data_IF_205184585484
#
_entry.id   IF_205184585484
#
_cell.length_a   1.000
_cell.length_b   1.000
_cell.length_c   1.000
_cell.angle_alpha   90.00
_cell.angle_beta   90.00
_cell.angle_gamma   90.00
#
_symmetry.space_group_name_H-M   'P 1'
#
loop_
_entity.id
_entity.type
_entity.pdbx_description
1 polymer ?
#
# COMPACT_ATOMS: atom_id res chain seq x y z
N UNK A 1 -15.39 21.29 1.76
CA UNK A 1 -13.57 21.78 1.24
C UNK A 1 -14.75 23.06 0.68
N UNK A 2 -13.21 24.01 0.97
CA UNK A 2 -13.28 25.26 -0.19
C UNK A 2 -12.45 24.98 -1.56
N UNK A 3 -13.05 25.78 -2.59
CA UNK A 3 -12.21 25.75 -3.62
C UNK A 3 -10.66 25.61 -3.86
N UNK A 4 -10.36 26.27 -2.95
CA UNK A 4 -8.79 26.92 -2.53
C UNK A 4 -8.40 25.66 -1.62
N UNK A 5 -8.85 25.02 -1.07
CA UNK A 5 -8.39 23.67 -0.13
C UNK A 5 -8.43 22.34 -1.01
N UNK A 6 -9.05 22.59 -2.30
CA UNK A 6 -9.31 21.75 -3.52
C UNK A 6 -7.93 21.93 -4.01
N UNK A 7 -7.61 23.06 -4.54
CA UNK A 7 -6.68 23.18 -5.63
C UNK A 7 -5.48 23.11 -4.75
N UNK A 8 -4.86 23.25 -3.55
CA UNK A 8 -4.02 23.05 -2.86
C UNK A 8 -3.84 21.50 -2.74
N UNK A 9 -4.99 20.56 -2.32
CA UNK A 9 -4.55 18.86 -1.92
C UNK A 9 -4.12 18.47 -3.85
N UNK A 10 -4.71 18.99 -5.15
CA UNK A 10 -4.19 18.67 -6.19
C UNK A 10 -2.41 19.02 -6.45
N UNK A 11 -2.23 19.84 -6.10
CA UNK A 11 -0.72 20.41 -5.87
C UNK A 11 0.19 19.31 -5.42
N UNK A 12 -0.48 18.61 -4.33
CA UNK A 12 0.48 17.25 -3.60
C UNK A 12 -0.81 16.22 -4.07
N UNK A 13 -0.54 15.92 -5.17
CA UNK A 13 -1.77 14.27 -5.67
C UNK A 13 -1.67 13.44 -5.11
N UNK A 14 -0.55 12.88 -4.55
CA UNK A 14 0.26 11.48 -3.59
C UNK A 14 -0.17 12.09 -2.24
N UNK A 15 -0.52 13.60 -1.55
CA UNK A 15 0.03 13.77 -0.43
C UNK A 15 -1.31 13.23 0.40
N UNK A 16 -1.46 13.04 2.14
CA UNK A 16 -1.91 13.01 2.88
C UNK A 16 -3.45 13.86 2.61
N UNK A 17 -3.57 15.14 2.20
CA UNK A 17 -5.26 15.54 2.42
C UNK A 17 -5.58 15.44 0.94
N UNK A 18 -4.85 15.06 -0.31
CA UNK A 18 -5.64 14.36 -1.62
C UNK A 18 -5.72 13.06 -1.21
N UNK A 19 -5.44 11.69 -0.40
CA UNK A 19 -5.40 10.92 -0.40
C UNK A 19 -6.70 10.50 0.97
N UNK A 20 -6.88 11.45 1.37
CA UNK A 20 -7.91 11.71 2.50
C UNK A 20 -9.26 12.11 1.91
N UNK A 21 -9.16 13.34 1.15
CA UNK A 21 -10.62 13.92 -0.24
C UNK A 21 -10.83 12.50 -0.87
N UNK A 22 -9.50 11.81 -1.37
CA UNK A 22 -10.11 10.54 -2.34
C UNK A 22 -10.92 9.10 -1.84
N UNK A 23 -10.56 8.88 -0.36
CA UNK A 23 -11.18 7.83 0.20
C UNK A 23 -12.82 8.25 0.82
N UNK A 24 -12.53 9.72 1.12
CA UNK A 24 -14.06 10.10 1.22
C UNK A 24 -14.82 10.27 0.21
N UNK A 25 -14.32 10.26 -0.96
CA UNK A 25 -14.99 10.35 -2.38
C UNK A 25 -15.29 8.96 -2.49
N UNK A 26 -14.17 7.61 -2.08
CA UNK A 26 -14.52 6.47 -2.82
C UNK A 26 -15.66 5.69 -1.94
N UNK A 27 -15.87 5.89 -0.59
CA UNK A 27 -16.98 5.83 0.67
C UNK A 27 -17.65 6.12 0.86
N UNK A 28 -18.24 7.33 -0.18
CA UNK A 28 -19.47 8.30 -0.12
C UNK A 28 -20.26 7.38 -0.48
N UNK A 29 -20.66 5.96 -1.28
CA UNK A 29 -22.29 5.46 -1.37
C UNK A 29 -21.62 4.12 -1.20
N UNK A 30 -20.55 3.88 -0.12
CA UNK A 30 -20.78 2.11 0.19
C UNK A 30 -20.75 2.12 1.85
N UNK A 31 -21.01 3.15 2.72
CA UNK A 31 -21.18 2.89 3.71
C UNK A 31 -22.71 2.22 4.35
N UNK A 32 -22.63 1.56 5.20
CA UNK A 32 -21.59 0.82 6.28
C UNK A 32 -20.76 -0.26 5.41
N UNK A 33 -19.63 -0.15 6.27
CA UNK A 33 -18.42 -1.51 5.42
C UNK A 33 -18.61 -2.50 6.62
N UNK A 34 -18.92 -3.99 6.05
CA UNK A 34 -19.15 -4.82 6.80
C UNK A 34 -17.50 -5.73 7.10
N UNK A 35 -17.39 -6.01 8.54
CA UNK A 35 -16.23 -6.49 8.74
C UNK A 35 -15.65 -7.63 7.40
N UNK A 36 -16.25 -8.12 7.38
CA UNK A 36 -16.22 -9.63 6.30
C UNK A 36 -15.59 -9.12 5.05
N UNK A 37 -15.83 -7.78 4.70
CA UNK A 37 -15.56 -7.29 3.21
C UNK A 37 -14.77 -6.25 3.52
N UNK A 38 -14.10 -6.03 4.62
CA UNK A 38 -13.46 -4.86 4.55
C UNK A 38 -12.34 -4.84 3.66
N UNK A 39 -11.58 -6.24 3.11
CA UNK A 39 -10.75 -6.61 2.49
C UNK A 39 -10.78 -6.30 1.39
N UNK A 40 -12.24 -6.58 0.47
CA UNK A 40 -12.33 -6.18 -0.74
C UNK A 40 -11.98 -4.41 -1.05
N UNK A 41 -12.15 -3.76 -0.01
CA UNK A 41 -12.27 -2.01 -0.40
C UNK A 41 -10.43 -2.05 -0.20
N UNK A 42 -9.95 -2.68 0.43
CA UNK A 42 -8.23 -2.58 0.44
C UNK A 42 -7.48 -2.88 -0.85
N UNK A 43 -7.84 -4.22 -1.34
CA UNK A 43 -7.85 -4.53 -2.68
C UNK A 43 -8.18 -3.68 -3.74
N UNK A 44 -9.34 -2.99 -3.66
CA UNK A 44 -10.10 -1.94 -4.69
C UNK A 44 -9.00 -0.42 -4.39
N UNK A 45 -9.07 -0.74 -3.56
CA UNK A 45 -7.80 1.21 -3.10
C UNK A 45 -6.35 0.99 -3.43
N UNK A 46 -6.13 -0.32 -3.05
CA UNK A 46 -4.32 -0.35 -3.36
C UNK A 46 -3.76 -1.62 -3.81
N UNK A 47 -4.43 -2.36 -4.09
CA UNK A 47 -3.94 -3.60 -5.06
C UNK A 47 -4.04 -3.18 -6.58
N UNK A 48 -2.77 -3.61 -7.43
CA UNK A 48 -2.26 -3.14 -8.51
C UNK A 48 -2.56 -4.23 -9.68
N UNK A 49 -2.38 -3.74 -10.70
CA UNK A 49 -1.79 -4.92 -11.56
C UNK A 49 -0.27 -4.62 -12.24
N UNK A 50 0.54 -5.99 -11.99
CA UNK A 50 2.04 -6.08 -12.32
C UNK A 50 2.37 -5.68 -13.70
N UNK A 51 2.86 -4.51 -14.50
CA UNK A 51 2.91 -4.08 -15.63
C UNK A 51 4.04 -5.06 -16.52
N UNK A 52 4.98 -6.06 -15.81
CA UNK A 52 5.65 -7.06 -16.38
C UNK A 52 4.90 -8.28 -16.84
N UNK A 53 3.56 -8.40 -16.12
CA UNK A 53 3.10 -10.02 -16.25
C UNK A 53 2.05 -9.80 -16.39
N UNK A 54 1.30 -8.40 -16.13
CA UNK A 54 -0.41 -8.13 -16.37
C UNK A 54 -0.95 -8.83 -15.41
N UNK A 55 -0.26 -9.52 -14.47
CA UNK A 55 -1.62 -10.26 -13.26
C UNK A 55 -1.38 -9.08 -11.86
N UNK A 56 -2.52 -9.62 -11.13
CA UNK A 56 -2.60 -8.89 -9.65
C UNK A 56 -1.05 -9.16 -8.82
N UNK A 57 -0.71 -7.76 -8.24
CA UNK A 57 0.73 -8.28 -7.54
C UNK A 57 0.32 -8.67 -6.27
N UNK A 58 0.85 -9.69 -6.06
CA UNK A 58 0.94 -10.40 -5.04
C UNK A 58 2.67 -11.20 -4.25
N UNK A 59 3.86 -10.42 -5.25
CA UNK A 59 4.76 -11.08 -4.85
C UNK A 59 5.76 -10.62 -5.78
N UNK A 60 7.23 -10.38 -5.50
CA UNK A 60 8.05 -9.71 -6.56
C UNK A 60 8.16 -10.25 -7.65
N UNK A 61 7.81 -8.71 -8.48
CA UNK A 61 7.85 -9.36 -9.94
C UNK A 61 8.39 -10.18 -11.20
N UNK A 62 9.91 -9.81 -10.60
CA UNK A 62 11.25 -10.67 -11.21
C UNK A 62 10.82 -12.51 -11.00
N UNK A 63 10.24 -12.67 -9.44
CA UNK A 63 10.19 -14.26 -9.66
C UNK A 63 8.62 -14.27 -9.97
N UNK A 64 7.89 -13.40 -10.45
CA UNK A 64 6.35 -13.94 -10.70
C UNK A 64 6.21 -13.88 -12.62
N UNK A 65 7.85 -13.92 -13.16
CA UNK A 65 7.87 -14.01 -14.67
C UNK A 65 7.19 -15.21 -15.31
N UNK A 66 6.91 -15.35 -16.30
CA UNK A 66 6.73 -17.03 -17.06
C UNK A 66 7.74 -17.61 -16.81
N UNK A 67 7.70 -18.76 -16.44
CA UNK A 67 8.82 -19.63 -15.95
C UNK A 67 9.04 -20.07 -14.91
N UNK A 68 8.82 -18.89 -13.90
CA UNK A 68 9.17 -18.79 -12.38
C UNK A 68 8.25 -19.23 -11.81
N UNK A 69 8.58 -20.24 -10.09
CA UNK A 69 7.73 -20.54 -9.31
C UNK A 69 6.67 -20.04 -8.64
N UNK A 70 6.90 -17.96 -8.98
CA UNK A 70 5.40 -17.69 -8.79
C UNK A 70 4.89 -17.37 -9.91
N UNK A 71 4.58 -17.55 -10.76
CA UNK A 71 3.95 -17.43 -12.09
C UNK A 71 2.23 -17.56 -11.68
N UNK A 72 2.62 -19.34 -11.53
CA UNK A 72 1.20 -20.27 -11.43
C UNK A 72 0.48 -19.64 -9.76
N UNK A 73 1.06 -19.17 -9.18
CA UNK A 73 0.64 -18.33 -7.89
C UNK A 73 -0.07 -17.04 -8.10
N UNK A 74 0.97 -16.37 -9.10
CA UNK A 74 0.11 -15.20 -9.48
C UNK A 74 -1.22 -15.47 -10.36
N UNK A 75 -1.05 -16.41 -11.47
CA UNK A 75 -2.09 -16.48 -11.74
C UNK A 75 -3.82 -16.89 -11.44
N UNK A 76 -3.46 -17.67 -10.05
CA UNK A 76 -4.45 -18.02 -9.53
C UNK A 76 -5.06 -17.08 -8.66
N UNK A 77 -3.74 -16.45 -7.81
CA UNK A 77 -4.22 -14.97 -6.71
C UNK A 77 -5.34 -14.18 -8.23
N UNK A 78 -4.64 -13.65 -9.16
CA UNK A 78 -5.34 -12.62 -10.66
C UNK A 78 -6.76 -13.60 -10.58
N UNK A 79 -6.89 -14.70 -10.82
CA UNK A 79 -8.17 -15.72 -11.06
C UNK A 79 -9.32 -15.41 -9.62
N UNK A 80 -8.91 -15.85 -9.02
CA UNK A 80 -9.35 -15.66 -6.92
C UNK A 80 -9.99 -14.20 -6.56
N UNK A 81 -8.76 -13.40 -7.35
CA UNK A 81 -9.12 -12.02 -6.81
C UNK A 81 -10.36 -11.15 -8.06
N UNK A 82 -10.16 -11.39 -9.14
CA UNK A 82 -11.04 -11.00 -9.89
C UNK A 82 -12.80 -11.54 -9.98
N UNK A 83 -12.81 -13.08 -9.28
CA UNK A 83 -14.28 -14.08 -9.01
C UNK A 83 -14.68 -12.96 -7.78
N UNK A 84 -13.06 -12.37 -7.04
CA UNK A 84 -14.03 -12.24 -5.72
C UNK A 84 -14.71 -10.55 -5.19
N UNK A 85 -13.97 -9.81 -6.31
CA UNK A 85 -14.56 -8.61 -6.33
C UNK A 85 -15.41 -8.38 -7.73
N UNK A 86 -16.03 -9.42 -7.95
CA UNK A 86 -17.19 -9.92 -8.94
C UNK A 86 -16.54 -9.07 -10.00
N UNK A 87 -14.97 -9.23 -10.91
CA UNK A 87 -14.59 -8.27 -11.87
C UNK A 87 -14.23 -9.61 -12.73
N UNK A 88 -14.26 -9.46 -14.22
CA UNK A 88 -13.64 -10.23 -15.00
C UNK A 88 -12.12 -10.13 -15.22
N UNK A 89 -11.63 -11.61 -15.34
CA UNK A 89 -10.09 -10.63 -15.26
C UNK A 89 -9.23 -9.71 -16.03
N UNK A 90 -9.73 -9.55 -17.34
CA UNK A 90 -9.25 -8.30 -18.15
C UNK A 90 -9.88 -7.46 -17.57
N UNK A 91 -10.47 -6.98 -17.08
CA UNK A 91 -11.12 -6.48 -16.40
C UNK A 91 -10.85 -5.25 -15.12
N UNK A 92 -10.35 -6.73 -14.23
CA UNK A 92 -9.88 -6.00 -13.08
C UNK A 92 -9.05 -4.91 -12.96
N UNK A 93 -7.85 -4.77 -13.80
CA UNK A 93 -7.50 -3.68 -14.03
C UNK A 93 -7.84 -2.08 -13.72
N UNK A 94 -9.12 -2.09 -14.30
CA UNK A 94 -10.22 -0.83 -14.14
C UNK A 94 -10.80 -1.04 -13.14
N UNK A 95 -10.99 -1.68 -11.87
CA UNK A 95 -11.61 -2.27 -10.54
C UNK A 95 -10.94 -1.62 -9.36
N UNK A 96 -9.59 -2.16 -9.41
CA UNK A 96 -8.44 -1.74 -8.19
C UNK A 96 -7.43 -0.59 -8.56
N UNK A 97 -6.42 -0.44 -7.78
CA UNK A 97 -5.54 0.61 -8.20
C UNK A 97 -6.29 1.91 -7.93
N UNK A 98 -7.72 1.94 -7.02
CA UNK A 98 -8.61 2.94 -7.46
C UNK A 98 -7.40 4.34 -6.59
N UNK A 99 -7.51 4.34 -5.87
CA UNK A 99 -6.12 5.59 -5.19
C UNK A 99 -4.89 5.77 -5.71
N UNK A 100 -4.46 5.14 -6.40
CA UNK A 100 -3.35 5.49 -7.29
C UNK A 100 -3.85 6.06 -8.99
N UNK A 101 -4.59 5.69 -9.41
CA UNK A 101 -5.21 6.28 -10.68
C UNK A 101 -5.86 7.65 -10.61
N UNK A 102 -6.48 7.36 -9.32
CA UNK A 102 -7.36 8.99 -8.98
C UNK A 102 -6.42 10.00 -8.51
N UNK A 103 -5.31 10.01 -7.62
CA UNK A 103 -4.08 10.82 -7.58
C UNK A 103 -3.23 10.62 -8.96
N UNK A 104 -3.28 10.38 -9.59
CA UNK A 104 -2.07 10.64 -11.39
C UNK A 104 -2.65 11.52 -11.77
N UNK A 105 -4.56 11.14 -12.25
CA UNK A 105 -5.51 12.16 -12.64
C UNK A 105 -5.13 13.37 -11.91
N UNK A 106 -5.13 13.24 -10.62
CA UNK A 106 -5.27 15.11 -10.17
C UNK A 106 -3.92 15.19 -10.62
N UNK A 107 -3.15 14.69 -10.27
CA UNK A 107 -1.57 15.04 -10.65
C UNK A 107 -1.31 15.99 -12.33
N UNK A 108 -2.07 14.65 -13.34
CA UNK A 108 -2.06 15.22 -15.01
C UNK A 108 -2.90 16.35 -14.86
N UNK A 109 -4.14 16.86 -13.96
CA UNK A 109 -4.74 18.21 -14.10
C UNK A 109 -4.29 19.21 -13.39
N UNK A 110 -3.17 19.06 -12.44
CA UNK A 110 -2.73 20.09 -11.68
C UNK A 110 -1.47 20.79 -11.73
N UNK A 111 -0.02 19.86 -12.79
CA UNK A 111 0.92 20.09 -12.44
C UNK A 111 1.73 20.38 -13.69
N UNK A 112 1.29 20.47 -14.89
CA UNK A 112 2.05 20.14 -16.39
C UNK A 112 2.67 21.51 -17.02
N UNK A 113 2.04 22.41 -16.83
CA UNK A 113 2.18 23.59 -17.58
C UNK A 113 2.89 24.29 -16.62
N UNK A 114 2.82 24.75 -15.08
CA UNK A 114 3.84 25.26 -14.58
C UNK A 114 5.24 25.14 -14.55
N UNK A 115 5.33 23.63 -14.42
CA UNK A 115 6.80 22.91 -14.50
C UNK A 115 7.71 23.19 -15.66
N UNK A 116 6.84 22.86 -16.84
CA UNK A 116 7.12 23.03 -17.63
C UNK A 116 8.00 24.22 -18.59
N UNK A 117 7.41 25.60 -17.72
CA UNK A 117 7.40 26.77 -18.50
C UNK A 117 8.54 27.11 -16.96
N UNK A 118 8.96 26.27 -16.31
CA UNK A 118 9.59 27.25 -14.77
C UNK A 118 11.53 26.06 -15.78
N UNK A 119 11.41 25.03 -16.07
CA UNK A 119 12.13 24.08 -16.52
C UNK A 119 12.35 24.99 -18.22
N UNK A 120 11.78 25.52 -18.92
CA UNK A 120 12.16 26.19 -19.79
C UNK A 120 12.98 27.85 -19.67
N UNK A 121 12.21 27.92 -18.53
CA UNK A 121 12.94 29.36 -18.10
C UNK A 121 14.68 29.29 -17.65
N UNK A 122 14.84 28.35 -16.43
CA UNK A 122 15.87 27.30 -16.27
C UNK A 122 16.88 27.34 -17.88
N UNK A 123 16.40 26.59 -18.43
CA UNK A 123 17.47 26.12 -19.56
C UNK A 123 17.99 27.48 -20.88
N UNK A 124 16.74 28.08 -20.40
CA UNK A 124 17.28 29.77 -21.49
C UNK A 124 18.30 30.73 -20.59
N UNK A 125 18.74 30.29 -19.49
CA UNK A 125 19.95 30.51 -18.96
C UNK A 125 21.12 30.13 -18.46
N UNK A 126 21.36 28.38 -19.73
CA UNK A 126 22.15 27.66 -19.54
C UNK A 126 21.80 26.98 -20.94
N UNK A 127 22.83 27.99 -22.10
CA UNK A 127 22.56 27.23 -23.42
C UNK A 127 23.63 25.55 -23.49
N UNK A 128 23.26 25.02 -24.72
CA UNK A 128 23.80 23.67 -25.03
C UNK A 128 23.62 22.64 -23.75
N UNK A 129 22.51 22.69 -23.12
CA UNK A 129 21.62 21.71 -22.74
C UNK A 129 21.17 20.78 -23.23
N UNK A 130 21.14 19.47 -22.92
CA UNK A 130 20.46 18.31 -23.63
C UNK A 130 19.29 18.50 -23.92
N UNK A 131 18.45 18.02 -25.06
CA UNK A 131 16.62 18.53 -24.53
C UNK A 131 16.14 17.15 -23.58
N UNK A 132 15.19 17.62 -23.18
CA UNK A 132 14.63 16.52 -22.09
C UNK A 132 13.90 15.50 -23.22
N UNK A 133 13.56 14.11 -22.89
CA UNK A 133 13.27 13.47 -23.65
C UNK A 133 14.00 12.36 -25.13
N UNK A 134 15.25 13.13 -25.19
CA UNK A 134 16.72 12.47 -25.83
C UNK A 134 16.71 11.21 -25.21
N UNK A 135 16.46 9.99 -25.96
CA UNK A 135 17.07 8.70 -24.96
C UNK A 135 17.00 8.23 -26.50
N UNK A 136 18.51 8.37 -26.56
CA UNK A 136 18.68 7.50 -28.26
C UNK A 136 18.53 5.24 -28.27
N UNK A 137 18.60 5.13 -26.59
CA UNK A 137 18.07 3.77 -26.83
C UNK A 137 16.61 3.98 -26.63
N UNK A 138 15.82 4.06 -25.73
CA UNK A 138 14.45 4.15 -25.68
C UNK A 138 13.63 4.49 -27.47
N UNK A 139 14.36 5.18 -28.21
CA UNK A 139 14.03 6.26 -29.16
C UNK A 139 14.25 4.83 -30.38
N UNK A 140 15.54 3.96 -30.58
CA UNK A 140 15.84 3.06 -30.97
C UNK A 140 14.82 1.92 -30.75
N UNK A 141 14.72 1.55 -29.68
CA UNK A 141 13.81 0.61 -28.70
C UNK A 141 11.91 0.52 -29.67
N UNK A 142 11.57 2.12 -29.72
CA UNK A 142 10.10 1.88 -30.09
C UNK A 142 10.12 2.21 -31.92
N UNK A 143 11.04 2.46 -32.58
CA UNK A 143 11.33 2.90 -33.84
C UNK A 143 11.24 1.06 -34.32
N UNK A 144 11.92 0.43 -33.69
CA UNK A 144 12.80 -0.93 -34.24
C UNK A 144 11.05 -1.29 -33.83
N UNK A 145 10.69 -0.89 -32.70
CA UNK A 145 9.45 -1.98 -33.12
C UNK A 145 8.34 -1.43 -33.53
N UNK A 146 8.07 -0.61 -34.03
CA UNK A 146 7.03 -0.08 -34.79
C UNK A 146 7.86 -0.25 -36.02
N UNK A 147 8.73 -0.03 -37.08
CA UNK A 147 9.06 -0.08 -38.29
C UNK A 147 7.99 -0.68 -38.99
N UNK A 148 7.80 -2.13 -38.96
CA UNK A 148 6.77 -3.08 -39.60
C UNK A 148 5.74 -2.27 -39.88
N UNK A 149 4.91 -2.02 -39.02
CA UNK A 149 4.02 -0.92 -39.42
C UNK A 149 3.90 0.40 -39.71
N UNK A 150 5.16 1.07 -39.84
CA UNK A 150 4.97 2.60 -40.08
C UNK A 150 5.34 2.72 -41.56
N UNK A 151 4.78 3.50 -42.77
CA UNK A 151 4.89 3.58 -43.67
C UNK A 151 6.41 4.42 -44.29
N UNK A 152 6.25 5.60 -43.09
CA UNK A 152 7.60 5.96 -43.24
C UNK A 152 8.34 6.64 -41.44
N UNK A 153 9.07 6.37 -41.23
CA UNK A 153 9.78 6.89 -40.31
C UNK A 153 8.62 7.91 -39.33
N UNK A 154 8.64 7.93 -37.99
CA UNK A 154 7.83 9.16 -37.32
C UNK A 154 9.06 10.88 -37.79
N UNK A 155 8.19 11.85 -37.53
CA UNK A 155 8.69 13.12 -37.02
C UNK A 155 9.75 12.80 -35.69
N UNK A 156 11.26 13.27 -35.76
CA UNK A 156 11.86 13.45 -34.54
C UNK A 156 11.28 14.04 -33.64
N UNK A 157 10.45 14.86 -33.38
CA UNK A 157 9.78 15.86 -32.22
C UNK A 157 8.45 15.12 -31.67
N UNK A 158 8.17 14.22 -32.51
CA UNK A 158 7.09 12.99 -32.51
C UNK A 158 7.47 12.41 -31.59
N UNK A 159 9.08 11.86 -31.69
CA UNK A 159 9.62 10.22 -31.43
C UNK A 159 9.75 11.12 -29.64
N UNK A 160 10.67 12.28 -30.00
CA UNK A 160 10.76 12.77 -28.54
C UNK A 160 9.82 12.98 -27.61
N UNK A 161 8.41 13.61 -27.96
CA UNK A 161 7.43 13.65 -27.18
C UNK A 161 6.66 12.56 -26.43
N UNK A 162 6.99 11.31 -27.86
CA UNK A 162 6.49 9.97 -26.90
C UNK A 162 7.34 9.55 -25.86
N UNK A 163 9.23 9.52 -25.78
CA UNK A 163 9.87 9.55 -25.36
C UNK A 163 9.74 10.20 -23.85
N UNK A 164 9.81 11.41 -23.75
CA UNK A 164 8.68 12.04 -22.56
C UNK A 164 7.90 11.60 -21.88
N UNK A 165 6.62 11.48 -22.49
CA UNK A 165 5.71 10.78 -21.88
C UNK A 165 5.68 9.49 -21.83
N UNK A 166 6.83 8.21 -22.12
CA UNK A 166 6.96 7.40 -21.43
C UNK A 166 7.75 7.07 -20.21
N UNK A 167 8.80 8.23 -20.31
CA UNK A 167 9.54 8.32 -18.86
C UNK A 167 8.87 9.31 -17.54
N UNK A 168 7.58 9.81 -17.93
CA UNK A 168 6.87 10.91 -17.34
C UNK A 168 5.70 9.57 -16.63
N UNK A 169 5.49 8.06 -17.27
CA UNK A 169 4.70 7.58 -17.27
C UNK A 169 5.19 6.34 -15.87
N UNK A 170 6.93 6.30 -16.38
CA UNK A 170 7.11 5.26 -15.78
C UNK A 170 7.48 6.28 -14.29
N UNK A 171 8.35 7.25 -14.37
CA UNK A 171 8.18 8.20 -12.91
C UNK A 171 6.65 8.44 -12.06
N UNK A 172 5.95 8.31 -12.61
CA UNK A 172 4.94 8.14 -12.10
C UNK A 172 4.01 6.60 -11.56
N UNK A 173 4.44 5.97 -12.31
CA UNK A 173 4.82 4.06 -11.77
C UNK A 173 5.80 4.25 -10.52
N UNK A 174 6.78 4.77 -9.88
CA UNK A 174 7.27 4.70 -9.08
C UNK A 174 6.64 5.92 -7.96
N UNK A 175 5.75 6.53 -8.01
CA UNK A 175 5.38 6.65 -7.10
C UNK A 175 4.38 5.84 -6.37
N UNK A 176 4.05 5.20 -7.13
CA UNK A 176 3.22 3.67 -6.56
C UNK A 176 3.33 3.45 -5.13
N UNK A 177 4.85 2.89 -4.90
CA UNK A 177 5.30 1.97 -3.72
C UNK A 177 5.17 2.94 -2.29
N UNK A 178 5.60 4.52 -2.70
CA UNK A 178 5.30 5.58 -1.84
C UNK A 178 3.87 5.52 -1.63
N UNK A 179 3.00 5.57 -2.20
CA UNK A 179 1.32 5.72 -2.26
C UNK A 179 0.94 4.37 -1.55
N UNK A 180 1.29 2.85 -1.73
CA UNK A 180 1.00 1.85 -1.03
C UNK A 180 1.18 1.76 -0.02
N UNK A 181 2.42 2.08 0.66
CA UNK A 181 2.40 2.17 1.79
C UNK A 181 1.84 3.67 2.93
N UNK A 182 1.99 4.87 2.53
CA UNK A 182 1.12 5.72 3.37
C UNK A 182 0.07 5.19 3.13
N UNK A 183 -0.78 5.07 2.16
CA UNK A 183 -2.15 4.88 1.66
C UNK A 183 -2.89 3.52 2.05
N UNK A 184 -1.80 2.47 2.36
CA UNK A 184 -2.35 1.37 3.51
C UNK A 184 -2.48 1.36 4.62
N UNK A 185 -1.71 2.12 5.61
CA UNK A 185 -2.27 3.14 6.19
C UNK A 185 -3.82 4.25 6.77
N UNK A 186 -3.68 5.13 5.61
CA UNK A 186 -4.67 5.79 5.67
C UNK A 186 -6.36 4.92 5.30
N UNK A 187 -6.04 3.65 4.48
CA UNK A 187 -7.38 2.62 4.02
C UNK A 187 -7.69 1.93 5.41
N UNK A 188 -6.46 1.38 6.04
CA UNK A 188 -6.99 1.03 7.35
C UNK A 188 -7.37 1.56 8.67
N UNK A 189 -7.32 3.11 8.86
CA UNK A 189 -7.80 3.79 9.52
C UNK A 189 -9.36 4.46 9.23
N UNK A 190 -9.85 4.41 7.91
CA UNK A 190 -11.09 5.15 7.68
C UNK A 190 -11.98 3.61 7.42
N UNK A 191 -11.37 2.84 7.24
CA UNK A 191 -12.48 1.68 7.03
C UNK A 191 -12.54 1.06 8.72
N UNK A 192 -11.63 1.11 9.76
CA UNK A 192 -11.36 0.84 11.13
C UNK A 192 -13.14 2.12 11.46
N UNK A 193 -12.89 3.70 11.59
CA UNK A 193 -13.69 4.61 11.32
C UNK A 193 -15.02 4.28 11.18
N UNK A 194 -15.34 3.73 10.13
CA UNK A 194 -16.62 3.35 9.17
C UNK A 194 -17.04 2.16 10.03
N UNK A 195 -16.50 1.43 10.60
CA UNK A 195 -17.29 0.17 11.72
C UNK A 195 -18.51 0.39 12.43
N UNK A 196 -19.85 -0.02 12.05
CA UNK A 196 -21.06 0.13 13.02
C UNK A 196 -20.48 0.32 14.51
N UNK A 197 -21.50 0.93 14.98
CA UNK A 197 -20.80 1.07 16.69
C UNK A 197 -19.22 1.37 16.79
N UNK A 198 -18.75 2.19 16.19
CA UNK A 198 -17.49 2.13 16.63
C UNK A 198 -17.05 2.83 18.14
N UNK A 199 -16.58 1.63 19.01
CA UNK A 199 -16.46 2.36 20.05
C UNK A 199 -14.42 2.93 20.43
N UNK A 200 -14.41 3.05 19.62
CA UNK A 200 -12.86 3.73 19.63
C UNK A 200 -13.19 5.63 20.03
N UNK A 201 -12.19 5.43 20.71
CA UNK A 201 -12.14 7.19 21.38
C UNK A 201 -11.08 7.96 20.52
N UNK A 202 -10.30 6.93 19.56
CA UNK A 202 -9.23 7.08 19.38
C UNK A 202 -9.14 5.83 17.78
N UNK A 203 -8.68 7.23 16.44
CA UNK A 203 -8.28 5.97 15.33
C UNK A 203 -7.01 6.95 14.72
N UNK A 204 -5.77 6.89 14.75
CA UNK A 204 -4.82 7.76 13.85
C UNK A 204 -4.02 7.13 13.33
N UNK A 205 -3.40 7.57 11.92
CA UNK A 205 -2.55 6.31 11.28
C UNK A 205 -1.29 8.38 11.20
N UNK A 206 -0.40 7.41 11.89
CA UNK A 206 1.11 8.44 11.40
C UNK A 206 1.06 9.05 12.56
N UNK A 207 0.27 8.69 13.87
CA UNK A 207 0.31 9.91 14.81
C UNK A 207 1.99 9.66 15.62
N UNK A 208 2.26 10.62 16.20
CA UNK A 208 3.66 10.42 17.33
C UNK A 208 2.82 9.84 18.53
N UNK A 209 3.56 8.57 19.37
CA UNK A 209 3.82 8.07 20.16
C UNK A 209 3.04 8.70 21.49
N UNK A 210 3.32 9.50 21.83
CA UNK A 210 2.91 11.04 22.56
C UNK A 210 1.86 11.59 22.35
N UNK A 211 1.14 11.38 21.43
CA UNK A 211 -0.10 11.81 21.10
C UNK A 211 -1.51 10.57 21.50
N UNK A 212 -0.48 9.59 21.89
CA UNK A 212 -1.61 8.39 22.20
C UNK A 212 -1.52 8.48 23.72
N UNK A 213 -2.88 8.27 24.27
CA UNK A 213 -2.65 8.39 25.73
C UNK A 213 -1.63 7.09 26.42
N UNK A 214 -1.35 7.60 27.85
CA UNK A 214 -0.77 6.91 28.44
C UNK A 214 0.85 6.51 27.86
N UNK A 215 1.44 7.08 27.37
CA UNK A 215 2.72 7.08 26.22
C UNK A 215 3.47 8.57 27.04
N UNK A 216 4.47 8.73 27.48
CA UNK A 216 5.54 9.79 27.63
C UNK A 216 5.95 10.55 26.44
N UNK A 217 6.34 11.56 26.67
CA UNK A 217 6.79 12.35 26.00
C UNK A 217 8.60 12.16 25.44
N UNK A 218 9.03 12.11 24.25
CA UNK A 218 10.38 11.52 24.17
C UNK A 218 11.06 12.85 24.11
N UNK A 219 12.28 12.43 25.39
CA UNK A 219 13.15 13.37 26.10
C UNK A 219 13.77 13.88 24.80
N UNK A 220 14.18 15.67 25.13
CA UNK A 220 14.65 16.51 24.46
C UNK A 220 16.05 16.13 23.64
N UNK A 221 15.94 16.22 21.79
CA UNK A 221 16.74 15.82 21.55
C UNK A 221 16.25 14.77 20.89
N UNK A 222 15.22 13.80 21.36
CA UNK A 222 15.24 12.44 20.70
C UNK A 222 13.91 12.70 19.80
N UNK A 223 14.32 12.16 18.63
CA UNK A 223 12.86 11.92 17.54
C UNK A 223 12.12 11.36 17.92
N UNK A 224 10.54 12.22 17.61
CA UNK A 224 9.57 11.34 17.89
C UNK A 224 9.37 10.35 17.45
N UNK A 225 8.71 9.47 17.80
CA UNK A 225 8.20 7.81 17.33
C UNK A 225 7.06 7.96 16.89
N UNK A 226 6.58 7.75 15.45
CA UNK A 226 5.83 7.82 15.07
C UNK A 226 5.34 5.83 15.10
N UNK A 227 3.75 5.50 14.96
CA UNK A 227 3.09 4.52 14.72
C UNK A 227 2.15 4.63 13.28
N UNK A 228 2.44 3.95 12.63
CA UNK A 228 1.58 3.57 11.29
C UNK A 228 0.39 3.49 11.44
N UNK A 229 -0.34 3.46 12.99
CA UNK A 229 -1.61 3.21 13.21
C UNK A 229 -1.90 3.05 14.30
N UNK A 230 -2.83 3.90 15.55
CA UNK A 230 -2.95 3.61 17.00
C UNK A 230 -4.56 3.62 16.86
N UNK A 231 -4.65 2.74 17.61
CA UNK A 231 -6.44 2.54 18.14
C UNK A 231 -6.14 2.86 19.41
N UNK A 232 -7.26 3.28 20.33
CA UNK A 232 -7.89 3.38 21.56
C UNK A 232 -9.17 3.44 21.78
N UNK A 233 -9.92 1.89 22.55
CA UNK A 233 -11.30 1.44 22.73
C UNK A 233 -11.62 1.92 24.24
N UNK A 234 -12.81 2.41 24.08
CA UNK A 234 -13.87 1.96 25.56
C UNK A 234 -13.23 3.44 26.15
N UNK A 235 -14.33 2.95 27.25
CA UNK A 235 -13.56 3.88 28.95
C UNK A 235 -12.48 3.36 29.34
N UNK A 236 -11.57 2.34 29.33
CA UNK A 236 -10.72 1.96 29.60
C UNK A 236 -9.13 2.20 28.99
N UNK A 237 -9.56 2.70 28.30
CA UNK A 237 -8.35 3.35 27.40
C UNK A 237 -7.47 2.01 26.65
N UNK A 238 -7.80 0.87 26.19
CA UNK A 238 -7.18 -0.23 25.60
C UNK A 238 -6.64 0.51 24.51
N UNK A 239 -5.02 0.34 24.45
CA UNK A 239 -4.44 0.56 23.14
C UNK A 239 -4.02 -0.41 22.04
N UNK A 240 -3.84 -0.21 20.95
CA UNK A 240 -3.14 -0.82 20.21
C UNK A 240 -2.41 -0.09 18.64
N UNK A 241 -1.23 -0.48 19.39
CA UNK A 241 -0.47 0.16 18.15
C UNK A 241 -0.23 -1.03 16.89
N UNK A 242 -0.26 -0.41 15.77
CA UNK A 242 -0.86 -1.16 14.67
C UNK A 242 0.94 -0.74 13.92
N UNK A 243 1.08 -1.73 13.01
CA UNK A 243 2.37 -1.66 12.08
C UNK A 243 1.83 -1.98 10.92
N UNK A 244 1.92 -1.44 9.91
CA UNK A 244 0.81 -1.82 8.90
C UNK A 244 2.34 -1.58 7.10
N UNK A 245 2.33 -3.02 6.77
CA UNK A 245 3.04 -3.20 6.20
C UNK A 245 2.25 -4.31 4.92
N UNK A 246 2.46 -3.64 3.69
CA UNK A 246 1.93 -3.98 2.41
C UNK A 246 2.74 -5.52 2.07
N UNK A 247 4.02 -5.26 2.13
CA UNK A 247 4.66 -6.58 2.01
C UNK A 247 5.96 -6.44 3.18
N UNK A 248 6.06 -7.41 3.78
CA UNK A 248 7.23 -7.41 4.57
C UNK A 248 8.73 -8.28 4.06
N UNK A 249 9.63 -7.70 4.46
CA UNK A 249 10.92 -7.62 3.62
C UNK A 249 11.82 -7.77 5.22
N UNK A 250 13.15 -8.88 4.90
CA UNK A 250 13.95 -9.11 5.81
C UNK A 250 14.30 -8.21 6.96
N UNK A 251 14.94 -6.78 5.92
CA UNK A 251 15.92 -5.20 6.56
C UNK A 251 14.32 -4.78 7.35
N UNK A 252 13.19 -5.34 7.36
CA UNK A 252 12.04 -4.73 8.29
C UNK A 252 11.50 -5.38 9.21
N UNK A 253 12.00 -6.60 9.45
CA UNK A 253 11.53 -7.32 10.51
C UNK A 253 12.65 -7.59 11.96
N UNK A 254 13.64 -6.85 11.94
CA UNK A 254 14.70 -6.25 12.57
C UNK A 254 13.90 -4.77 13.67
N UNK A 255 13.64 -3.61 12.65
CA UNK A 255 12.79 -2.87 12.97
C UNK A 255 11.78 -2.70 13.69
N UNK A 256 10.48 -4.03 13.60
CA UNK A 256 9.66 -4.39 14.80
C UNK A 256 10.22 -4.65 15.76
N UNK A 257 11.50 -4.94 16.48
CA UNK A 257 11.97 -5.38 17.64
C UNK A 257 12.06 -4.18 18.14
N UNK A 258 12.79 -2.94 17.37
CA UNK A 258 13.35 -2.33 17.80
C UNK A 258 12.25 -0.61 18.25
N UNK A 259 10.91 -1.31 17.57
CA UNK A 259 9.83 -0.34 17.82
C UNK A 259 9.04 -0.51 18.81
N UNK A 260 8.77 -2.03 18.88
CA UNK A 260 7.96 -2.09 20.09
C UNK A 260 8.76 -2.11 21.55
N UNK A 261 10.42 -2.36 21.50
CA UNK A 261 11.27 -2.23 22.41
C UNK A 261 11.00 -0.18 22.94
N UNK A 262 11.19 0.59 22.00
CA UNK A 262 10.59 1.73 21.96
C UNK A 262 9.34 2.23 22.64
N UNK A 263 7.97 1.74 21.92
CA UNK A 263 6.88 1.46 22.83
C UNK A 263 7.12 1.07 24.17
N UNK A 264 7.37 -0.16 24.63
CA UNK A 264 7.14 -0.30 26.01
C UNK A 264 8.23 0.68 27.04
N UNK A 265 9.07 1.14 26.32
CA UNK A 265 10.28 2.21 27.21
C UNK A 265 9.40 3.43 27.17
N UNK A 266 8.64 4.07 26.68
CA UNK A 266 8.09 4.57 26.29
C UNK A 266 6.30 5.10 27.39
N UNK A 267 5.97 3.61 27.11
CA UNK A 267 4.98 3.02 28.44
C UNK A 267 4.62 3.82 29.51
N UNK A 268 3.67 4.91 29.88
CA UNK A 268 3.67 5.16 30.91
C UNK A 268 2.35 4.61 32.05
N UNK A 269 1.13 4.71 31.28
CA UNK A 269 0.02 4.13 32.34
C UNK A 269 0.47 2.99 33.13
N UNK A 270 1.44 1.95 32.83
CA UNK A 270 1.65 0.87 33.73
C UNK A 270 0.56 -0.06 33.35
N UNK A 271 0.13 -0.05 31.81
CA UNK A 271 -0.85 -0.80 31.04
C UNK A 271 -0.17 -1.48 29.88
N UNK A 272 -0.50 -2.94 29.81
CA UNK A 272 -0.84 -3.11 28.18
C UNK A 272 -0.98 -2.72 27.56
N UNK A 273 -0.35 -2.69 25.95
CA UNK A 273 -1.05 -2.72 24.56
C UNK A 273 -0.98 -3.94 23.50
N UNK A 274 -1.55 -3.48 22.59
CA UNK A 274 -1.99 -5.13 22.19
C UNK A 274 -0.50 -4.08 20.86
N UNK A 275 0.22 -5.21 20.28
CA UNK A 275 1.33 -4.84 19.01
C UNK A 275 0.83 -5.43 18.33
N UNK A 276 0.18 -4.92 17.08
CA UNK A 276 -0.12 -5.58 15.70
C UNK A 276 0.56 -5.65 14.55
N UNK A 277 0.58 -6.29 13.41
CA UNK A 277 1.37 -6.24 12.08
C UNK A 277 0.10 -6.74 11.33
N UNK A 278 -0.69 -5.38 10.49
CA UNK A 278 -1.25 -5.86 9.62
C UNK A 278 -0.68 -5.95 8.10
N UNK A 279 -0.89 -6.89 7.25
CA UNK A 279 -0.19 -6.49 6.46
C UNK A 279 -1.10 -7.42 5.25
N UNK A 280 -0.39 -7.51 3.40
CA UNK A 280 -0.52 -8.41 2.26
C UNK A 280 0.50 -9.46 2.07
N UNK A 281 1.36 -9.97 3.37
CA UNK A 281 2.16 -10.36 2.40
C UNK A 281 1.83 -12.18 2.41
N UNK A 282 2.50 -12.61 0.99
CA UNK A 282 2.06 -14.26 0.10
C UNK A 282 3.31 -15.32 0.76
N UNK A 283 4.49 -14.14 0.96
CA UNK A 283 5.41 -15.58 1.10
C UNK A 283 5.03 -15.66 2.67
N UNK A 284 4.96 -17.24 3.07
CA UNK A 284 4.17 -18.42 4.11
C UNK A 284 5.76 -17.76 5.52
N UNK A 285 6.71 -18.20 4.43
CA UNK A 285 8.41 -18.17 5.58
C UNK A 285 8.18 -16.83 6.37
N UNK A 286 8.07 -15.54 5.48
CA UNK A 286 8.00 -14.42 6.26
C UNK A 286 6.47 -14.13 7.32
N UNK A 287 5.53 -14.50 7.14
CA UNK A 287 4.10 -14.71 7.84
C UNK A 287 4.71 -15.63 9.19
N UNK A 288 5.32 -16.60 8.39
CA UNK A 288 5.36 -17.82 10.27
C UNK A 288 6.87 -16.96 10.99
N UNK A 289 7.61 -16.10 10.26
CA UNK A 289 8.48 -15.35 11.18
C UNK A 289 8.05 -14.37 11.61
N UNK A 290 7.20 -13.70 11.32
CA UNK A 290 6.19 -12.37 11.95
C UNK A 290 5.80 -13.45 12.85
N UNK A 291 4.81 -14.38 12.69
CA UNK A 291 3.77 -14.77 13.71
C UNK A 291 4.61 -15.40 14.95
N UNK A 292 5.62 -16.12 14.60
CA UNK A 292 6.51 -16.60 15.52
C UNK A 292 7.88 -15.87 16.52
N UNK A 293 8.10 -14.73 15.89
CA UNK A 293 8.74 -13.74 16.61
C UNK A 293 8.35 -13.67 18.02
N UNK A 294 9.42 -13.74 18.82
CA UNK A 294 9.15 -13.42 20.31
C UNK A 294 10.34 -12.16 20.74
N UNK A 295 9.48 -11.75 21.78
CA UNK A 295 10.39 -11.00 22.94
C UNK A 295 10.30 -11.31 24.29
N UNK A 296 11.34 -11.17 25.04
CA UNK A 296 11.31 -11.88 26.33
C UNK A 296 10.83 -13.06 26.56
N UNK A 297 10.61 -13.93 25.71
CA UNK A 297 9.62 -15.40 25.71
C UNK A 297 8.06 -15.09 25.38
N UNK A 298 7.81 -14.00 24.91
CA UNK A 298 6.61 -13.93 24.82
C UNK A 298 6.61 -13.90 23.06
N UNK A 299 4.98 -13.83 22.40
CA UNK A 299 4.90 -13.30 20.65
C UNK A 299 5.49 -11.62 21.06
N UNK A 300 5.91 -10.90 19.81
CA UNK A 300 6.50 -10.03 19.66
C UNK A 300 4.77 -9.13 19.34
N UNK A 301 4.25 -9.89 18.39
CA UNK A 301 2.83 -9.24 17.79
C UNK A 301 2.06 -9.81 18.67
N UNK A 302 0.50 -9.21 19.34
CA UNK A 302 -0.27 -9.73 19.83
C UNK A 302 -1.00 -10.50 19.24
N UNK A 303 -0.95 -10.44 17.96
CA UNK A 303 -2.04 -10.64 16.35
C UNK A 303 -0.95 -10.43 14.92
N UNK A 304 -1.01 -11.00 14.59
CA UNK A 304 -0.44 -10.89 12.77
C UNK A 304 -1.92 -11.17 12.02
N UNK A 305 -2.28 -10.07 11.69
CA UNK A 305 -3.19 -10.02 10.38
C UNK A 305 -3.29 -9.95 8.59
N UNK A 306 -3.57 -10.53 8.43
CA UNK A 306 -3.15 -10.73 7.30
C UNK A 306 -4.27 -10.01 6.10
N UNK A 307 -4.59 -9.30 5.08
CA UNK A 307 -5.38 -8.54 4.43
C UNK A 307 -6.22 -9.62 3.93
N UNK A 308 -6.36 -10.81 3.38
CA UNK A 308 -7.14 -11.85 3.30
C UNK A 308 -6.84 -13.49 3.61
N UNK A 309 -6.80 -13.44 4.96
CA UNK A 309 -6.11 -15.71 4.60
C UNK A 309 -6.79 -16.32 3.23
N UNK A 310 -8.11 -16.21 2.83
CA UNK A 310 -8.96 -16.93 1.57
C UNK A 310 -7.73 -16.50 0.41
N UNK A 311 -6.73 -15.19 -0.10
CA UNK A 311 -6.03 -14.78 -0.60
C UNK A 311 -4.98 -15.70 -1.03
N UNK A 312 -4.48 -15.51 0.39
CA UNK A 312 -3.31 -16.45 0.75
C UNK A 312 -3.31 -18.11 0.62
N UNK A 313 -4.55 -18.71 0.53
CA UNK A 313 -5.02 -20.01 0.37
C UNK A 313 -5.11 -19.93 -1.29
N UNK A 314 -5.68 -19.28 -1.75
CA UNK A 314 -5.89 -19.17 -3.25
C UNK A 314 -4.47 -19.89 -3.86
N UNK A 315 -3.54 -18.42 -3.70
CA UNK A 315 -2.19 -18.92 -4.13
C UNK A 315 -1.85 -20.17 -4.37
N UNK A 316 -1.62 -20.62 -3.22
CA UNK A 316 -1.03 -21.95 -2.89
C UNK A 316 -1.71 -23.29 -3.32
N UNK A 317 -2.84 -23.22 -2.91
CA UNK A 317 -4.03 -24.30 -3.78
C UNK A 317 -4.11 -25.38 -2.15
N UNK A 318 -4.08 -26.61 -3.33
CA UNK A 318 -3.93 -27.76 -2.50
C UNK A 318 -2.75 -28.70 -2.42
N UNK A 319 -1.61 -27.99 -2.98
CA UNK A 319 -0.52 -28.76 -3.01
C UNK A 319 0.33 -27.74 -1.92
N UNK A 320 0.19 -28.07 -0.83
CA UNK A 320 1.18 -26.79 0.37
C UNK A 320 2.56 -26.99 0.35
N UNK A 321 3.35 -25.89 0.36
CA UNK A 321 5.02 -26.18 0.76
C UNK A 321 4.72 -26.49 2.03
N UNK A 322 5.85 -27.05 2.90
CA UNK A 322 6.07 -26.77 4.26
C UNK A 322 5.87 -26.02 5.28
N UNK A 323 6.27 -24.73 3.96
CA UNK A 323 6.36 -23.20 5.14
C UNK A 323 4.73 -22.78 5.25
N UNK A 324 4.06 -23.12 3.74
CA UNK A 324 2.74 -22.66 3.82
C UNK A 324 2.26 -23.88 4.55
N UNK A 325 2.22 -25.02 5.09
CA UNK A 325 1.17 -25.58 5.79
C UNK A 325 1.53 -25.32 7.13
N UNK A 326 2.82 -24.96 7.87
CA UNK A 326 3.05 -24.04 9.17
C UNK A 326 2.15 -22.33 8.85
N UNK A 327 2.09 -21.68 7.82
CA UNK A 327 1.41 -20.92 7.86
C UNK A 327 -0.19 -21.05 8.15
N UNK A 328 -0.74 -22.31 7.66
CA UNK A 328 -1.64 -22.50 7.42
C UNK A 328 -2.33 -22.78 9.42
N UNK A 329 -1.50 -23.20 9.42
CA UNK A 329 -1.67 -24.11 11.35
C UNK A 329 -1.76 -22.72 12.41
N UNK A 330 -0.88 -21.69 11.82
CA UNK A 330 -1.02 -20.33 12.70
C UNK A 330 -2.05 -19.89 12.51
N UNK A 331 -2.78 -19.92 11.17
CA UNK A 331 -3.83 -19.16 10.27
C UNK A 331 -5.48 -20.15 11.25
N UNK A 332 -5.22 -21.44 11.83
CA UNK A 332 -5.81 -22.23 11.91
C UNK A 332 -6.08 -22.27 13.79
N UNK A 333 -4.70 -21.88 13.98
CA UNK A 333 -4.73 -21.48 15.37
C UNK A 333 -5.10 -20.09 16.27
N UNK A 334 -5.49 -18.85 14.89
CA UNK A 334 -5.87 -17.90 15.55
C UNK A 334 -4.01 -17.02 15.47
N UNK A 335 -3.14 -17.49 15.40
CA UNK A 335 -2.07 -16.60 15.41
C UNK A 335 -1.83 -15.58 14.59
N UNK A 336 -2.31 -16.03 13.04
CA UNK A 336 -2.52 -15.19 12.07
C UNK A 336 -4.22 -15.27 11.30
N UNK A 337 -4.98 -14.01 11.42
CA UNK A 337 -6.05 -14.23 11.67
C UNK A 337 -6.22 -13.31 10.08
N UNK A 338 -7.45 -13.24 9.47
CA UNK A 338 -8.04 -12.00 8.64
C UNK A 338 -8.49 -10.87 9.04
N UNK A 339 -8.27 -9.91 8.22
CA UNK A 339 -8.55 -8.51 8.69
C UNK A 339 -9.97 -8.54 9.06
N UNK A 340 -11.03 -9.43 8.58
CA UNK A 340 -12.00 -9.19 8.59
C UNK A 340 -12.62 -10.00 9.65
N UNK A 341 -12.09 -10.72 10.25
CA UNK A 341 -11.49 -11.87 11.85
C UNK A 341 -11.40 -10.52 12.80
N UNK A 342 -9.99 -9.62 12.45
CA UNK A 342 -9.86 -9.05 13.38
C UNK A 342 -10.43 -7.94 13.43
N UNK A 343 -11.52 -7.45 12.70
CA UNK A 343 -12.14 -6.02 12.41
C UNK A 343 -13.41 -6.46 13.40
N UNK A 344 -13.86 -7.90 13.45
CA UNK A 344 -15.17 -8.22 13.79
C UNK A 344 -15.14 -8.59 15.52
N UNK A 345 -13.72 -9.10 15.76
CA UNK A 345 -12.93 -9.17 17.16
C UNK A 345 -13.37 -7.59 17.79
N UNK A 346 -12.37 -6.87 16.82
CA UNK A 346 -12.95 -5.32 17.52
C UNK A 346 -14.35 -4.74 18.20
N UNK A 347 -15.24 -5.05 16.95
CA UNK A 347 -16.50 -4.88 16.92
C UNK A 347 -17.23 -5.55 18.38
N UNK A 348 -16.75 -5.95 18.74
CA UNK A 348 -17.43 -6.93 20.18
C UNK A 348 -16.37 -6.28 21.51
#
# INVERSE_FOLDING_TARGET
MTADTIGAAVKRAFGADNRDRLLREYLAGIAPIAPDTAWKHVYRLLLWIDSTTGLAHCYESDKSQPGRAWYERSLRFHAWVSASLGSAPEALRSEIDWLFRHASRDLASGASARQQERAKRQRARTPGMPEPGRDPELENLILNALAPWLQEPPPPDAVRTLTERIHRHTRLENKRKNLVGEGFEDVLAVLIRLLPASAFRFVRARCPLHDIPGFYEPRDREKPRIVDLALVRGPEDRRSLITAKWSIRADREEQFVSDCASYVHLERAGQSFDYVLITNEFDPARLVAAAERQREGNPLFTNVVHVSTDALKAVYGDRPSRSFARALAHVRGGRVESLGDWLSRLHR
#
